data_IF_954759827326
#
_entry.id   IF_954759827326
#
_cell.length_a   1.000
_cell.length_b   1.000
_cell.length_c   1.000
_cell.angle_alpha   90.00
_cell.angle_beta   90.00
_cell.angle_gamma   90.00
#
_symmetry.space_group_name_H-M   'P 1'
#
loop_
_entity.id
_entity.type
_entity.pdbx_description
1 polymer ?
#
# COMPACT_ATOMS: atom_id res chain seq x y z
N UNK A 1 -6.49 16.93 -11.74
CA UNK A 1 -5.65 18.29 -10.97
C UNK A 1 -4.12 18.19 -11.34
N UNK A 2 -3.22 18.75 -12.31
CA UNK A 2 -1.53 18.23 -11.98
C UNK A 2 -1.01 19.31 -11.03
N UNK A 3 -0.82 18.18 -9.66
CA UNK A 3 0.22 19.22 -9.11
C UNK A 3 1.85 18.89 -9.70
N UNK A 4 3.01 19.72 -9.25
CA UNK A 4 4.21 20.09 -9.63
C UNK A 4 5.03 19.79 -8.16
N UNK A 5 6.00 19.20 -8.41
CA UNK A 5 7.26 19.04 -7.50
C UNK A 5 8.64 19.20 -7.89
N UNK A 6 8.90 20.02 -7.20
CA UNK A 6 10.35 20.67 -7.14
C UNK A 6 11.70 19.94 -6.46
N UNK A 7 12.03 19.45 -6.74
CA UNK A 7 13.10 17.88 -6.34
C UNK A 7 14.74 18.98 -6.78
N UNK A 8 15.26 18.77 -5.42
CA UNK A 8 16.87 19.53 -5.53
C UNK A 8 17.37 18.11 -5.26
N UNK A 9 19.13 18.13 -6.06
CA UNK A 9 19.53 16.63 -6.08
C UNK A 9 20.96 17.17 -6.30
N UNK A 10 21.72 16.55 -6.13
CA UNK A 10 23.29 16.58 -6.54
C UNK A 10 23.14 16.75 -8.19
N UNK A 11 24.58 17.40 -8.76
CA UNK A 11 24.50 17.16 -9.80
C UNK A 11 25.04 15.45 -10.81
N UNK A 12 25.68 14.67 -9.93
CA UNK A 12 26.34 13.55 -10.10
C UNK A 12 25.30 12.66 -10.13
N UNK A 13 23.96 12.74 -8.79
CA UNK A 13 22.87 11.68 -9.03
C UNK A 13 21.68 12.22 -10.20
N UNK A 14 22.23 13.42 -10.04
CA UNK A 14 21.14 13.62 -11.91
C UNK A 14 21.37 12.90 -13.10
N UNK A 15 23.20 12.99 -13.10
CA UNK A 15 23.21 12.72 -14.25
C UNK A 15 23.58 11.47 -14.38
N UNK A 16 23.82 10.63 -13.62
CA UNK A 16 23.89 9.18 -13.16
C UNK A 16 22.30 8.79 -13.87
N UNK A 17 21.32 9.36 -12.82
CA UNK A 17 20.01 9.10 -13.57
C UNK A 17 19.29 8.88 -14.49
N UNK A 18 19.80 10.27 -15.38
CA UNK A 18 19.41 10.60 -16.70
C UNK A 18 19.91 9.58 -17.66
N UNK A 19 21.18 9.16 -17.49
CA UNK A 19 21.76 7.77 -18.34
C UNK A 19 20.86 6.89 -18.06
N UNK A 20 20.57 6.05 -17.08
CA UNK A 20 20.24 4.91 -16.51
C UNK A 20 18.65 5.09 -17.41
N UNK A 21 17.93 6.11 -16.91
CA UNK A 21 16.50 6.67 -17.07
C UNK A 21 16.61 6.35 -19.16
N UNK A 22 17.60 7.03 -19.52
CA UNK A 22 17.57 6.91 -20.90
C UNK A 22 18.08 5.33 -21.89
N UNK A 23 18.78 4.55 -21.12
CA UNK A 23 18.75 3.35 -21.29
C UNK A 23 17.35 2.34 -21.44
N UNK A 24 16.58 2.90 -20.21
CA UNK A 24 15.45 2.20 -20.59
C UNK A 24 14.18 3.43 -21.93
N UNK A 25 14.76 4.07 -22.19
CA UNK A 25 14.23 4.62 -23.20
C UNK A 25 13.04 5.37 -22.54
N UNK A 26 13.23 5.79 -21.11
CA UNK A 26 12.30 6.96 -20.79
C UNK A 26 13.23 8.02 -20.17
N UNK A 27 11.89 9.20 -20.40
CA UNK A 27 12.53 10.54 -19.08
C UNK A 27 12.85 10.41 -18.36
N UNK A 28 13.78 11.32 -17.43
CA UNK A 28 13.60 11.53 -15.83
C UNK A 28 12.53 11.58 -15.44
N UNK A 29 11.55 12.75 -15.90
CA UNK A 29 10.51 12.75 -15.29
C UNK A 29 9.45 11.86 -15.19
N UNK A 30 8.88 10.48 -16.15
CA UNK A 30 8.58 9.37 -16.46
C UNK A 30 8.73 8.64 -15.34
N UNK A 31 10.48 8.51 -15.42
CA UNK A 31 11.21 7.18 -14.51
C UNK A 31 11.18 7.95 -12.78
N UNK A 32 10.92 9.01 -12.62
CA UNK A 32 10.72 10.19 -11.08
C UNK A 32 9.43 9.25 -10.96
N UNK A 33 8.29 9.39 -11.59
CA UNK A 33 7.11 9.34 -11.95
C UNK A 33 7.10 7.69 -11.11
N UNK A 34 7.09 6.66 -11.90
CA UNK A 34 7.07 5.20 -11.87
C UNK A 34 7.56 5.41 -10.11
N UNK A 35 9.20 5.29 -9.99
CA UNK A 35 9.63 5.18 -8.36
C UNK A 35 8.64 5.81 -7.43
N UNK A 36 7.95 6.67 -7.50
CA UNK A 36 6.84 7.53 -6.55
C UNK A 36 5.70 6.57 -7.03
N UNK A 37 5.18 6.25 -7.69
CA UNK A 37 4.08 5.05 -7.68
C UNK A 37 4.38 3.84 -6.99
N UNK A 38 5.44 3.23 -7.38
CA UNK A 38 6.27 1.90 -6.66
C UNK A 38 6.45 2.08 -4.79
N UNK A 39 6.56 3.45 -5.33
CA UNK A 39 7.27 3.85 -3.55
C UNK A 39 5.56 3.78 -2.69
N UNK A 40 4.48 4.52 -3.11
CA UNK A 40 3.26 4.31 -2.66
C UNK A 40 2.66 2.82 -2.81
N UNK A 41 2.68 2.60 -3.65
CA UNK A 41 2.25 0.82 -3.66
C UNK A 41 2.40 0.12 -2.71
N UNK A 42 3.69 -0.16 -2.95
CA UNK A 42 4.65 -0.86 -2.30
C UNK A 42 4.21 -0.62 -0.20
N UNK A 43 4.39 0.92 -0.08
CA UNK A 43 4.06 1.25 1.03
C UNK A 43 2.64 1.48 1.75
N UNK A 44 1.70 1.46 0.86
CA UNK A 44 -0.06 1.08 1.26
C UNK A 44 -0.38 -0.13 1.84
N UNK A 45 0.47 -0.46 2.19
CA UNK A 45 0.17 -1.74 3.59
C UNK A 45 -0.95 -1.61 3.73
N UNK A 46 -1.42 -0.43 4.51
CA UNK A 46 -2.69 -0.16 4.90
C UNK A 46 -4.01 -0.74 4.08
N UNK A 47 -3.78 -0.32 2.85
CA UNK A 47 -5.12 -0.60 1.56
C UNK A 47 -4.78 -1.90 1.67
N UNK A 48 -3.69 -2.78 1.46
CA UNK A 48 -3.61 -4.00 1.28
C UNK A 48 -3.96 -4.78 2.36
N UNK A 49 -3.75 -4.28 3.69
CA UNK A 49 -4.00 -4.61 5.12
C UNK A 49 -5.78 -4.86 5.05
N UNK A 50 -6.10 -3.41 4.49
CA UNK A 50 -7.43 -3.62 4.58
C UNK A 50 -8.41 -4.31 3.88
N UNK A 51 -7.77 -4.60 2.39
CA UNK A 51 -8.61 -5.58 1.85
C UNK A 51 -8.41 -6.81 2.31
N UNK A 52 -7.50 -7.42 2.70
CA UNK A 52 -7.29 -8.92 3.81
C UNK A 52 -8.51 -9.11 5.26
N UNK A 53 -8.57 -7.76 5.52
CA UNK A 53 -9.87 -7.73 6.87
C UNK A 53 -10.83 -7.75 6.04
N UNK A 54 -11.15 -6.97 4.89
CA UNK A 54 -12.48 -6.78 4.20
C UNK A 54 -13.19 -8.70 3.55
N UNK A 55 -12.10 -9.02 3.09
CA UNK A 55 -11.97 -10.72 2.37
C UNK A 55 -12.60 -11.29 3.64
N UNK A 56 -11.96 -10.89 5.11
CA UNK A 56 -12.17 -12.19 6.11
C UNK A 56 -13.50 -12.04 6.63
N UNK A 57 -13.86 -10.67 6.86
CA UNK A 57 -15.07 -10.24 7.47
C UNK A 57 -16.38 -10.61 6.38
N UNK A 58 -16.04 -10.25 5.42
CA UNK A 58 -16.93 -10.88 3.68
C UNK A 58 -16.88 -12.99 4.34
N UNK A 59 -16.08 -13.33 4.38
CA UNK A 59 -15.91 -14.63 4.58
C UNK A 59 -16.73 -15.03 5.93
N UNK A 60 -16.74 -14.39 6.85
CA UNK A 60 -17.18 -14.67 8.34
C UNK A 60 -18.82 -14.57 7.97
N UNK A 61 -18.96 -13.36 7.76
CA UNK A 61 -20.85 -13.02 7.17
C UNK A 61 -21.16 -14.20 6.41
N UNK A 62 -20.50 -14.69 5.24
CA UNK A 62 -21.24 -16.04 4.48
C UNK A 62 -21.43 -17.05 5.25
N UNK A 63 -20.62 -16.94 6.06
CA UNK A 63 -20.38 -18.61 7.04
C UNK A 63 -21.47 -17.90 8.35
N UNK A 64 -22.03 -16.97 8.20
CA UNK A 64 -23.29 -16.77 9.21
C UNK A 64 -23.13 -15.89 10.74
N UNK A 65 -22.04 -16.10 10.86
CA UNK A 65 -21.17 -15.31 11.98
C UNK A 65 -21.56 -13.55 12.03
N UNK A 66 -21.99 -13.29 13.08
CA UNK A 66 -22.53 -11.71 13.30
C UNK A 66 -21.45 -11.32 14.25
N UNK A 67 -21.47 -9.86 14.13
CA UNK A 67 -20.49 -9.01 15.63
C UNK A 67 -21.18 -9.85 17.14
N UNK A 68 -22.32 -9.90 17.10
CA UNK A 68 -22.70 -10.85 18.41
C UNK A 68 -22.58 -12.06 18.75
N UNK A 69 -21.79 -12.88 17.89
CA UNK A 69 -20.96 -13.81 18.49
C UNK A 69 -19.32 -13.63 18.92
N UNK A 70 -18.71 -13.15 18.16
CA UNK A 70 -18.25 -12.05 19.54
C UNK A 70 -17.71 -11.95 20.28
N UNK A 71 -18.82 -11.29 20.75
CA UNK A 71 -18.74 -10.92 22.03
C UNK A 71 -19.02 -11.95 23.21
N UNK A 72 -20.06 -13.28 21.94
CA UNK A 72 -20.69 -14.13 23.21
C UNK A 72 -19.23 -15.26 23.31
N UNK A 73 -17.91 -15.12 22.30
CA UNK A 73 -17.18 -15.83 22.50
C UNK A 73 -16.23 -15.18 23.28
N UNK A 74 -15.62 -14.59 22.81
CA UNK A 74 -14.96 -13.38 24.64
C UNK A 74 -15.64 -14.04 25.91
N UNK A 75 -16.57 -14.12 25.75
CA UNK A 75 -17.43 -14.58 27.40
C UNK A 75 -17.31 -15.19 27.69
N UNK A 76 -17.44 -16.63 26.75
CA UNK A 76 -17.32 -18.09 26.84
C UNK A 76 -15.79 -18.43 27.39
N UNK A 77 -14.67 -17.22 26.26
CA UNK A 77 -13.22 -18.07 26.48
C UNK A 77 -12.49 -17.73 27.76
N UNK A 78 -13.46 -16.23 28.69
CA UNK A 78 -13.14 -15.65 29.86
C UNK A 78 -13.88 -16.26 31.11
N UNK A 79 -14.91 -16.84 30.97
CA UNK A 79 -15.57 -17.93 31.90
C UNK A 79 -15.16 -19.46 31.71
N UNK A 80 -14.35 -20.02 31.15
CA UNK A 80 -13.47 -21.34 30.85
C UNK A 80 -12.31 -20.98 31.93
N UNK A 81 -11.96 -19.96 32.65
CA UNK A 81 -10.61 -19.60 33.30
C UNK A 81 -10.72 -19.62 34.78
#
# INVERSE_FOLDING_TARGET
MVSQILIRVDKDLKDRFQRLSRTEQKSVNEKVRELMEEYVKDHNMEAAMRSLWDEIGQSLQKKGYRASDVNKKIREVRSGR
#
